data_IF_580442042459
#
_entry.id   IF_580442042459
#
_cell.length_a   1.000
_cell.length_b   1.000
_cell.length_c   1.000
_cell.angle_alpha   90.00
_cell.angle_beta   90.00
_cell.angle_gamma   90.00
#
_symmetry.space_group_name_H-M   'P 1'
#
loop_
_entity.id
_entity.type
_entity.pdbx_description
1 polymer ?
#
# COMPACT_ATOMS: atom_id res chain seq x y z
N UNK A 1 55.98 100.95 -29.72
CA UNK A 1 56.07 101.35 -30.68
C UNK A 1 55.34 102.62 -31.15
N UNK A 2 55.35 103.59 -32.20
CA UNK A 2 55.44 104.76 -32.11
C UNK A 2 55.82 105.74 -30.94
N UNK A 3 56.60 106.88 -31.13
CA UNK A 3 57.38 106.89 -31.84
C UNK A 3 57.77 108.96 -32.24
N UNK A 4 58.24 109.17 -31.61
CA UNK A 4 58.69 111.06 -32.28
C UNK A 4 57.55 111.69 -32.36
N UNK A 5 57.79 113.10 -32.64
CA UNK A 5 59.15 114.07 -32.62
C UNK A 5 58.61 115.68 -32.35
N UNK A 6 59.23 116.42 -32.11
CA UNK A 6 60.61 116.90 -31.89
C UNK A 6 61.12 117.82 -30.98
N UNK A 7 61.16 119.31 -30.90
CA UNK A 7 62.11 119.93 -30.17
C UNK A 7 61.30 121.63 -30.64
N UNK A 8 61.67 122.59 -29.91
CA UNK A 8 62.72 124.08 -29.56
C UNK A 8 62.69 125.01 -31.05
N UNK A 9 61.97 126.00 -30.34
CA UNK A 9 62.97 127.13 -31.07
C UNK A 9 62.31 128.27 -30.41
N UNK A 10 63.42 129.07 -29.75
CA UNK A 10 63.07 130.96 -29.54
C UNK A 10 64.12 131.76 -29.77
N UNK A 11 63.50 132.31 -30.21
CA UNK A 11 63.75 133.73 -31.01
C UNK A 11 63.01 134.98 -30.96
N UNK A 12 63.48 136.28 -30.78
CA UNK A 12 64.18 136.92 -29.44
C UNK A 12 63.56 138.62 -29.44
N UNK A 13 63.74 138.97 -27.99
CA UNK A 13 63.31 140.30 -28.01
C UNK A 13 63.26 141.44 -28.62
N UNK A 14 62.52 142.18 -28.67
CA UNK A 14 62.41 143.45 -29.13
C UNK A 14 62.14 144.38 -27.80
N UNK A 15 63.12 145.10 -27.21
CA UNK A 15 62.92 147.12 -26.76
C UNK A 15 62.33 146.90 -25.78
N UNK A 16 62.95 147.39 -24.30
CA UNK A 16 61.89 147.96 -23.33
C UNK A 16 61.49 149.61 -23.68
N UNK A 17 60.42 149.79 -23.19
CA UNK A 17 60.24 150.91 -22.74
C UNK A 17 59.20 150.98 -21.54
N UNK A 18 59.60 151.94 -20.38
CA UNK A 18 59.63 152.07 -18.83
C UNK A 18 58.12 152.81 -18.44
N UNK A 19 57.33 151.73 -18.66
CA UNK A 19 55.82 152.34 -18.18
C UNK A 19 55.70 151.92 -17.14
N UNK A 20 55.22 152.31 -15.95
CA UNK A 20 55.20 152.01 -14.65
C UNK A 20 53.97 151.17 -14.40
N UNK A 21 53.72 149.56 -15.16
CA UNK A 21 52.59 149.02 -14.61
C UNK A 21 52.91 148.77 -12.81
N UNK A 22 52.35 149.11 -12.06
CA UNK A 22 51.83 148.87 -10.57
C UNK A 22 52.62 147.54 -10.56
N UNK A 23 53.28 147.30 -9.07
CA UNK A 23 53.45 145.86 -8.41
C UNK A 23 51.76 145.57 -8.33
N UNK A 24 50.91 146.28 -7.90
CA UNK A 24 49.43 146.17 -7.56
C UNK A 24 48.52 145.07 -8.76
N UNK A 25 49.12 145.58 -9.87
CA UNK A 25 48.65 144.59 -10.84
C UNK A 25 49.15 143.19 -11.22
N UNK A 26 49.97 142.72 -11.04
CA UNK A 26 50.52 141.61 -10.93
C UNK A 26 50.57 141.10 -10.18
N UNK A 27 50.39 141.58 -8.42
CA UNK A 27 49.63 140.92 -7.66
C UNK A 27 48.17 140.92 -8.01
N UNK A 28 47.57 141.50 -8.46
CA UNK A 28 45.95 141.00 -8.67
C UNK A 28 45.70 140.14 -9.82
N UNK A 29 47.04 139.99 -10.83
CA UNK A 29 46.76 138.84 -11.65
C UNK A 29 47.28 137.58 -10.48
N UNK A 30 48.16 137.34 -10.08
CA UNK A 30 48.51 136.90 -9.62
C UNK A 30 47.63 136.05 -8.30
N UNK A 31 47.10 136.65 -7.65
CA UNK A 31 45.74 136.52 -6.89
C UNK A 31 44.83 135.48 -7.83
N UNK A 32 44.24 136.46 -8.70
CA UNK A 32 43.36 135.80 -9.58
C UNK A 32 43.51 134.83 -9.98
N UNK A 33 44.68 134.51 -10.72
CA UNK A 33 45.54 132.75 -11.02
C UNK A 33 45.21 132.32 -9.92
N UNK A 34 45.64 132.26 -8.67
CA UNK A 34 46.09 131.26 -7.34
C UNK A 34 44.65 131.12 -6.87
N UNK A 35 43.56 132.06 -7.00
CA UNK A 35 42.04 132.11 -6.57
C UNK A 35 41.43 131.06 -7.67
N UNK A 36 42.13 131.26 -9.17
CA UNK A 36 41.76 129.55 -10.18
C UNK A 36 42.00 128.74 -9.60
N UNK A 37 43.23 128.51 -9.57
CA UNK A 37 44.27 127.51 -8.79
C UNK A 37 43.65 126.53 -7.98
N UNK A 38 43.19 127.77 -6.73
CA UNK A 38 41.93 126.51 -5.68
C UNK A 38 41.19 126.13 -6.16
N UNK A 39 40.47 126.93 -6.76
CA UNK A 39 38.94 126.33 -7.16
C UNK A 39 38.99 125.08 -8.11
N UNK A 40 39.95 125.28 -9.16
CA UNK A 40 40.40 124.13 -10.05
C UNK A 40 40.78 122.69 -8.74
N UNK A 41 41.59 123.07 -8.01
CA UNK A 41 41.99 122.13 -6.94
C UNK A 41 40.99 121.21 -6.37
N UNK A 42 39.89 122.19 -5.53
CA UNK A 42 39.06 122.26 -5.47
C UNK A 42 37.91 121.42 -5.74
N UNK A 43 37.66 121.69 -6.87
CA UNK A 43 36.74 120.56 -7.83
C UNK A 43 37.60 119.07 -8.50
N UNK A 44 38.85 119.56 -8.17
CA UNK A 44 39.98 118.05 -8.43
C UNK A 44 39.80 116.69 -7.28
N UNK A 45 39.79 118.07 -6.07
CA UNK A 45 39.64 116.92 -4.88
C UNK A 45 38.13 116.13 -4.49
N UNK A 46 37.01 117.18 -5.28
CA UNK A 46 35.67 116.39 -5.09
C UNK A 46 35.80 115.56 -5.75
N UNK A 47 36.41 115.20 -7.37
CA UNK A 47 36.36 114.23 -8.55
C UNK A 47 36.90 113.02 -7.86
N UNK A 48 38.14 113.50 -6.97
CA UNK A 48 38.79 112.57 -6.34
C UNK A 48 38.59 111.50 -5.57
N UNK A 49 37.47 112.48 -4.74
CA UNK A 49 36.90 112.03 -3.23
C UNK A 49 35.61 110.96 -3.64
N UNK A 50 34.88 111.57 -4.95
CA UNK A 50 33.83 110.83 -5.47
C UNK A 50 34.73 109.55 -6.53
N UNK A 51 35.38 109.60 -7.45
CA UNK A 51 36.41 108.13 -7.80
C UNK A 51 36.63 107.36 -6.54
N UNK A 52 37.19 107.77 -5.70
CA UNK A 52 37.36 106.93 -4.35
C UNK A 52 36.29 106.19 -3.91
N UNK A 53 35.14 106.71 -3.39
CA UNK A 53 33.99 106.12 -3.59
C UNK A 53 33.83 105.19 -3.92
N UNK A 54 33.82 105.53 -5.43
CA UNK A 54 33.06 104.76 -6.41
C UNK A 54 34.01 103.36 -6.52
N UNK A 55 35.59 103.49 -6.65
CA UNK A 55 36.38 102.40 -6.44
C UNK A 55 36.12 101.41 -5.36
N UNK A 56 35.88 102.18 -3.87
CA UNK A 56 35.76 100.98 -2.81
C UNK A 56 34.54 100.71 -3.04
N UNK A 57 33.06 100.87 -3.34
CA UNK A 57 32.05 100.39 -4.03
C UNK A 57 31.93 99.01 -4.65
N UNK A 58 33.29 99.31 -6.00
CA UNK A 58 33.33 98.26 -6.99
C UNK A 58 34.13 97.12 -6.55
N UNK A 59 35.12 97.43 -5.30
CA UNK A 59 35.47 96.42 -4.65
C UNK A 59 35.02 95.87 -3.73
N UNK A 60 33.82 96.28 -3.14
CA UNK A 60 32.90 95.65 -2.24
C UNK A 60 31.84 94.61 -3.19
N UNK A 61 31.80 95.20 -4.10
CA UNK A 61 30.73 94.03 -4.98
C UNK A 61 31.61 92.82 -6.05
N UNK A 62 33.20 93.79 -6.07
CA UNK A 62 33.67 92.28 -6.73
C UNK A 62 34.11 91.29 -5.33
N UNK A 63 34.24 91.55 -4.36
CA UNK A 63 33.96 90.45 -3.17
C UNK A 63 33.13 90.04 -3.04
N UNK A 64 31.52 90.40 -3.14
CA UNK A 64 30.55 89.76 -3.01
C UNK A 64 30.02 88.86 -4.02
N UNK A 65 30.48 89.31 -5.26
CA UNK A 65 30.61 88.58 -6.57
C UNK A 65 31.03 86.87 -6.11
N UNK A 66 32.72 87.37 -5.59
CA UNK A 66 33.51 86.62 -5.60
C UNK A 66 33.17 85.79 -4.34
N UNK A 67 32.47 85.73 -3.43
CA UNK A 67 31.66 84.59 -2.80
C UNK A 67 30.70 83.97 -2.93
N UNK A 68 29.65 84.41 -3.51
CA UNK A 68 28.91 83.92 -4.50
C UNK A 68 29.15 82.67 -5.49
N UNK A 69 30.48 83.47 -6.39
CA UNK A 69 30.66 82.33 -7.16
C UNK A 69 31.67 81.63 -6.59
N UNK A 70 32.24 81.49 -5.90
CA UNK A 70 33.04 80.72 -4.74
C UNK A 70 31.55 79.39 -3.74
N UNK A 71 30.56 79.80 -3.61
CA UNK A 71 29.32 79.21 -3.38
C UNK A 71 28.76 78.37 -4.45
N UNK A 72 28.29 78.74 -5.53
CA UNK A 72 28.00 78.32 -6.67
C UNK A 72 28.92 76.95 -6.84
N UNK A 73 30.02 77.47 -7.06
CA UNK A 73 31.30 76.31 -7.56
C UNK A 73 31.18 74.91 -6.42
N UNK A 74 31.04 75.50 -5.19
CA UNK A 74 30.82 74.07 -4.18
C UNK A 74 29.48 73.59 -4.41
N UNK A 75 28.27 74.27 -4.74
CA UNK A 75 27.02 73.26 -5.15
C UNK A 75 27.04 72.57 -6.38
N UNK A 76 27.86 73.17 -7.41
CA UNK A 76 28.36 72.68 -8.48
C UNK A 76 28.77 71.42 -8.14
N UNK A 77 29.76 70.84 -7.79
CA UNK A 77 30.14 70.09 -7.29
C UNK A 77 29.78 69.13 -6.16
N UNK A 78 28.63 69.35 -4.89
CA UNK A 78 27.43 68.80 -4.69
C UNK A 78 26.61 68.01 -5.38
N UNK A 79 26.24 68.74 -6.37
CA UNK A 79 25.44 67.91 -7.42
C UNK A 79 26.02 67.03 -8.41
N UNK A 80 27.16 67.21 -8.93
CA UNK A 80 27.72 66.11 -9.49
C UNK A 80 28.38 64.89 -8.99
N UNK A 81 28.36 65.08 -7.68
CA UNK A 81 28.76 63.69 -6.59
C UNK A 81 27.22 63.39 -6.65
N UNK A 82 26.11 63.68 -6.83
CA UNK A 82 24.56 63.34 -6.54
C UNK A 82 24.09 62.26 -7.62
N UNK A 83 24.77 63.21 -8.77
CA UNK A 83 24.36 62.75 -10.40
C UNK A 83 24.97 61.30 -10.39
N UNK A 84 26.42 61.63 -10.22
CA UNK A 84 27.29 59.93 -10.27
C UNK A 84 26.70 59.11 -9.00
N UNK A 85 26.36 59.50 -7.87
CA UNK A 85 25.41 58.61 -7.11
C UNK A 85 23.95 57.50 -7.98
N UNK A 86 23.60 58.56 -8.13
CA UNK A 86 22.47 58.40 -9.16
C UNK A 86 22.06 57.22 -9.96
N UNK A 87 23.08 57.49 -11.25
CA UNK A 87 24.02 56.87 -12.46
C UNK A 87 24.34 55.14 -11.91
N UNK A 88 24.94 55.35 -10.72
CA UNK A 88 25.31 53.82 -10.13
C UNK A 88 23.74 52.99 -9.69
N UNK A 89 22.98 53.84 -8.55
CA UNK A 89 21.89 53.33 -8.55
C UNK A 89 20.95 52.81 -9.50
N UNK A 90 20.93 53.38 -10.78
CA UNK A 90 20.54 53.43 -11.75
C UNK A 90 20.37 51.64 -12.39
N UNK A 91 21.61 52.15 -12.67
CA UNK A 91 22.82 50.87 -13.22
C UNK A 91 22.72 49.67 -12.69
N UNK A 92 22.46 49.74 -11.26
CA UNK A 92 22.01 48.56 -10.15
C UNK A 92 20.85 47.55 -10.36
N UNK A 93 19.88 49.51 -10.60
CA UNK A 93 18.64 48.54 -10.49
C UNK A 93 18.25 48.35 -12.06
N UNK A 94 18.64 48.51 -13.06
CA UNK A 94 18.49 48.30 -14.29
C UNK A 94 19.56 46.65 -14.55
N UNK A 95 20.15 46.20 -13.89
CA UNK A 95 21.10 44.58 -13.66
C UNK A 95 20.05 43.85 -13.35
N UNK A 96 19.34 44.42 -11.98
CA UNK A 96 18.41 43.71 -10.90
C UNK A 96 17.28 43.31 -12.17
N UNK A 97 16.62 44.78 -12.72
CA UNK A 97 15.47 44.28 -13.62
C UNK A 97 15.85 43.36 -14.63
N UNK A 98 16.90 43.68 -15.44
CA UNK A 98 17.50 42.67 -16.45
C UNK A 98 17.36 41.13 -16.32
N UNK A 99 17.75 40.82 -14.83
CA UNK A 99 17.96 39.41 -13.95
C UNK A 99 16.78 39.22 -13.87
N UNK A 100 15.65 39.26 -13.40
CA UNK A 100 14.50 39.45 -12.71
C UNK A 100 13.31 39.30 -14.52
N UNK A 101 14.14 39.72 -15.41
CA UNK A 101 13.34 39.59 -16.67
C UNK A 101 13.58 38.53 -17.23
N UNK A 102 14.74 37.85 -16.78
CA UNK A 102 15.26 36.77 -17.42
C UNK A 102 15.16 35.64 -16.33
N UNK A 103 14.75 36.08 -15.24
CA UNK A 103 14.20 34.56 -14.37
C UNK A 103 12.85 34.59 -14.74
N UNK A 104 11.96 35.58 -14.95
CA UNK A 104 10.08 35.09 -15.10
C UNK A 104 10.34 34.89 -17.00
N UNK A 105 10.83 35.11 -17.80
CA UNK A 105 11.06 34.18 -19.08
C UNK A 105 11.06 32.85 -18.67
N UNK A 106 12.11 32.50 -17.89
CA UNK A 106 12.48 30.87 -17.51
C UNK A 106 11.50 30.04 -16.99
N UNK A 107 10.87 30.79 -15.69
CA UNK A 107 9.95 30.54 -14.97
C UNK A 107 8.76 30.71 -16.17
N UNK A 108 8.18 31.16 -17.02
CA UNK A 108 7.33 30.78 -17.78
C UNK A 108 6.60 29.44 -18.48
N UNK A 109 8.69 29.62 -19.28
CA UNK A 109 8.70 28.07 -19.91
C UNK A 109 8.66 26.87 -18.90
N UNK A 110 8.95 26.98 -17.90
CA UNK A 110 8.80 26.02 -16.67
C UNK A 110 7.50 25.73 -16.56
N UNK A 111 6.47 26.74 -16.77
CA UNK A 111 5.16 26.33 -16.26
C UNK A 111 4.63 26.04 -17.67
N UNK A 112 4.98 26.53 -18.65
CA UNK A 112 4.43 25.81 -20.09
C UNK A 112 4.78 24.32 -20.31
N UNK A 113 5.82 24.07 -20.02
CA UNK A 113 6.11 22.61 -19.98
C UNK A 113 5.14 21.88 -18.75
N UNK A 114 5.43 22.02 -17.91
CA UNK A 114 4.17 21.28 -17.05
C UNK A 114 3.02 21.65 -17.21
N UNK A 115 2.37 22.35 -17.56
CA UNK A 115 1.36 22.40 -18.27
C UNK A 115 1.09 20.79 -19.82
N UNK A 116 1.89 21.32 -20.66
CA UNK A 116 1.92 20.35 -21.76
C UNK A 116 1.79 18.83 -21.13
N UNK A 117 2.96 18.74 -20.34
CA UNK A 117 2.86 16.75 -19.54
C UNK A 117 1.98 16.86 -18.39
N UNK A 118 0.92 17.84 -17.56
CA UNK A 118 -0.39 17.60 -17.30
C UNK A 118 -1.30 17.06 -18.42
N UNK A 119 -1.05 17.95 -19.89
CA UNK A 119 -2.15 17.61 -20.42
C UNK A 119 -2.12 16.20 -20.81
N UNK A 120 -0.89 15.66 -21.55
CA UNK A 120 -0.37 14.50 -21.32
C UNK A 120 -1.22 13.46 -20.79
N UNK A 121 -0.82 13.58 -19.72
CA UNK A 121 -1.25 13.05 -18.12
C UNK A 121 -2.67 12.66 -18.29
N UNK A 122 -3.84 14.16 -18.50
CA UNK A 122 -5.09 14.10 -18.77
C UNK A 122 -5.68 13.23 -19.52
N UNK A 123 -4.72 13.13 -20.71
CA UNK A 123 -5.49 12.29 -22.46
C UNK A 123 -5.02 11.01 -21.70
N UNK A 124 -3.85 10.47 -21.27
CA UNK A 124 -3.55 8.91 -20.85
C UNK A 124 -4.63 8.58 -20.24
N UNK A 125 -4.89 9.22 -18.85
CA UNK A 125 -6.13 9.12 -18.09
C UNK A 125 -7.36 8.91 -18.06
N UNK A 126 -8.03 10.07 -19.29
CA UNK A 126 -9.34 10.30 -19.75
C UNK A 126 -8.90 8.63 -20.26
N UNK A 127 -8.30 7.87 -21.64
CA UNK A 127 -8.04 6.76 -22.26
C UNK A 127 -8.31 5.50 -21.82
N UNK A 128 -7.61 5.44 -20.65
CA UNK A 128 -7.63 4.61 -19.59
C UNK A 128 -8.82 4.00 -18.54
N UNK A 129 -9.68 5.03 -18.35
CA UNK A 129 -10.88 5.22 -17.69
C UNK A 129 -11.98 4.84 -19.17
N UNK A 130 -12.08 5.37 -20.68
CA UNK A 130 -12.92 5.19 -20.95
C UNK A 130 -12.71 3.44 -21.45
N UNK A 131 -11.33 2.75 -21.70
CA UNK A 131 -10.86 1.35 -21.87
C UNK A 131 -11.59 0.79 -20.66
N UNK A 132 -11.73 1.19 -19.38
CA UNK A 132 -12.11 0.16 -18.09
C UNK A 132 -13.73 0.61 -18.44
N UNK A 133 -14.48 1.47 -18.54
CA UNK A 133 -15.67 1.63 -18.88
C UNK A 133 -16.34 0.78 -19.92
N UNK A 134 -15.79 0.71 -20.72
CA UNK A 134 -15.83 -0.22 -22.19
C UNK A 134 -16.31 -1.82 -21.62
N UNK A 135 -15.02 -2.00 -20.85
CA UNK A 135 -14.96 -3.18 -20.12
C UNK A 135 -15.85 -3.94 -19.42
N UNK A 136 -16.50 -2.56 -18.24
CA UNK A 136 -17.40 -3.12 -17.18
C UNK A 136 -18.83 -3.03 -17.75
N UNK A 137 -19.33 -2.11 -18.91
CA UNK A 137 -20.28 -2.14 -19.99
C UNK A 137 -20.82 -3.60 -20.61
N UNK A 138 -19.33 -4.16 -21.53
CA UNK A 138 -19.61 -5.43 -21.92
C UNK A 138 -19.39 -6.06 -21.03
N UNK A 139 -18.95 -6.37 -19.94
CA UNK A 139 -19.55 -7.44 -18.94
C UNK A 139 -20.59 -7.39 -18.19
N UNK A 140 -21.34 -6.40 -18.24
CA UNK A 140 -22.43 -6.17 -18.17
C UNK A 140 -23.35 -7.14 -18.80
N UNK A 141 -23.32 -6.89 -20.31
CA UNK A 141 -23.94 -7.56 -21.33
C UNK A 141 -23.80 -9.07 -21.45
N UNK A 142 -22.67 -9.25 -20.71
CA UNK A 142 -22.84 -10.86 -20.59
C UNK A 142 -23.20 -11.42 -19.29
N UNK A 143 -22.91 -11.00 -18.54
CA UNK A 143 -23.92 -11.11 -17.46
C UNK A 143 -25.75 -11.19 -17.16
N UNK A 144 -26.13 -10.21 -18.05
CA UNK A 144 -27.44 -9.95 -18.48
C UNK A 144 -28.01 -11.20 -19.73
N UNK A 145 -27.07 -11.85 -20.14
CA UNK A 145 -27.44 -12.94 -21.08
C UNK A 145 -26.70 -14.36 -20.37
N UNK A 146 -26.45 -14.33 -19.32
CA UNK A 146 -26.17 -15.10 -18.65
C UNK A 146 -27.15 -16.49 -18.27
N UNK A 147 -28.46 -15.62 -17.51
CA UNK A 147 -29.53 -16.71 -17.31
C UNK A 147 -29.90 -17.42 -18.68
N UNK A 148 -30.18 -16.73 -19.78
CA UNK A 148 -30.73 -16.98 -20.69
C UNK A 148 -29.58 -18.46 -21.62
N UNK A 149 -28.17 -18.21 -21.20
CA UNK A 149 -27.19 -19.39 -21.92
C UNK A 149 -27.08 -20.50 -20.80
N UNK A 150 -27.20 -20.31 -19.56
CA UNK A 150 -27.28 -21.37 -18.25
C UNK A 150 -28.59 -22.10 -18.91
N UNK A 151 -29.88 -21.61 -19.22
CA UNK A 151 -31.20 -22.46 -19.34
C UNK A 151 -31.10 -23.20 -20.80
N UNK A 152 -30.32 -22.23 -22.29
CA UNK A 152 -30.14 -23.32 -22.73
C UNK A 152 -29.35 -24.22 -22.84
N UNK A 153 -28.54 -24.30 -22.13
CA UNK A 153 -27.73 -25.34 -21.83
C UNK A 153 -28.21 -26.54 -21.17
N UNK A 154 -29.09 -25.82 -20.14
CA UNK A 154 -29.77 -27.54 -19.52
C UNK A 154 -30.73 -27.60 -20.43
N UNK A 155 -31.16 -26.74 -21.39
CA UNK A 155 -32.69 -27.49 -22.62
C UNK A 155 -31.50 -28.49 -23.23
N UNK A 156 -30.71 -28.29 -23.58
CA UNK A 156 -30.01 -29.13 -24.68
C UNK A 156 -29.25 -30.53 -24.17
N UNK A 157 -29.17 -30.38 -22.34
CA UNK A 157 -28.79 -31.20 -22.03
C UNK A 157 -29.89 -32.12 -21.77
N UNK A 158 -31.24 -31.81 -21.43
CA UNK A 158 -32.74 -32.41 -21.48
C UNK A 158 -32.67 -32.94 -23.05
N UNK A 159 -32.82 -32.77 -24.29
CA UNK A 159 -32.98 -33.12 -25.39
C UNK A 159 -31.54 -33.60 -25.52
N UNK A 160 -30.63 -34.12 -25.38
CA UNK A 160 -29.53 -35.23 -25.58
C UNK A 160 -29.76 -36.06 -24.57
N UNK A 161 -30.47 -36.68 -23.49
CA UNK A 161 -30.76 -37.37 -22.41
C UNK A 161 -32.50 -37.95 -22.86
N UNK A 162 -33.27 -36.77 -23.73
CA UNK A 162 -34.24 -37.59 -24.73
C UNK A 162 -33.77 -38.05 -25.81
N UNK A 163 -33.33 -38.12 -26.43
CA UNK A 163 -32.79 -38.71 -27.64
C UNK A 163 -32.16 -39.97 -27.15
N UNK A 164 -31.44 -40.43 -26.04
CA UNK A 164 -30.86 -41.30 -25.94
C UNK A 164 -32.29 -42.46 -25.26
N UNK A 165 -32.81 -41.83 -24.40
CA UNK A 165 -34.09 -43.20 -23.89
C UNK A 165 -34.68 -43.01 -25.17
N UNK A 166 -35.00 -42.20 -26.23
CA UNK A 166 -35.81 -42.78 -27.20
C UNK A 166 -35.47 -43.81 -28.10
N UNK A 167 -34.09 -43.78 -28.49
CA UNK A 167 -33.27 -44.47 -29.22
C UNK A 167 -33.41 -46.11 -28.42
N UNK A 168 -33.30 -45.89 -27.00
CA UNK A 168 -33.62 -47.45 -26.22
C UNK A 168 -34.46 -47.64 -26.44
N UNK A 169 -36.12 -47.05 -26.07
CA UNK A 169 -37.36 -47.27 -26.54
C UNK A 169 -37.50 -48.11 -28.01
N UNK A 170 -36.90 -47.06 -28.62
CA UNK A 170 -37.02 -47.62 -30.46
C UNK A 170 -36.41 -49.37 -30.57
N UNK A 171 -34.80 -49.50 -30.04
CA UNK A 171 -34.30 -50.33 -29.77
C UNK A 171 -35.40 -51.58 -29.45
N UNK A 172 -35.78 -51.72 -28.35
CA UNK A 172 -36.52 -52.39 -27.14
C UNK A 172 -37.96 -52.47 -28.25
N UNK A 173 -38.80 -51.71 -29.16
CA UNK A 173 -39.59 -51.85 -29.87
C UNK A 173 -39.40 -52.51 -31.58
N UNK A 174 -38.30 -52.02 -31.46
CA UNK A 174 -37.78 -53.07 -32.56
C UNK A 174 -37.66 -54.56 -32.82
N UNK A 175 -37.50 -54.98 -31.72
CA UNK A 175 -37.02 -56.82 -31.21
C UNK A 175 -38.44 -57.21 -30.33
N UNK A 176 -39.09 -57.51 -30.84
CA UNK A 176 -40.44 -58.60 -30.26
C UNK A 176 -39.89 -59.65 -29.22
N UNK A 177 -38.76 -59.82 -29.42
CA UNK A 177 -37.92 -60.87 -28.27
C UNK A 177 -37.14 -60.16 -27.75
N UNK A 178 -37.38 -58.75 -27.52
CA UNK A 178 -35.70 -57.83 -27.20
C UNK A 178 -34.54 -58.48 -25.89
N UNK A 179 -34.02 -57.48 -25.83
CA UNK A 179 -32.96 -57.52 -24.21
C UNK A 179 -32.72 -58.26 -23.14
N UNK A 180 -34.30 -57.25 -22.73
CA UNK A 180 -35.17 -57.62 -21.30
C UNK A 180 -35.27 -59.58 -21.47
N UNK A 181 -35.61 -59.89 -22.47
CA UNK A 181 -36.25 -61.80 -22.70
C UNK A 181 -35.04 -62.10 -22.59
N UNK A 182 -34.16 -62.10 -23.11
CA UNK A 182 -32.63 -62.33 -23.31
C UNK A 182 -32.08 -62.63 -21.87
N UNK A 183 -31.53 -61.63 -21.55
CA UNK A 183 -31.23 -61.31 -19.79
C UNK A 183 -32.20 -62.38 -18.94
N UNK A 184 -33.74 -62.37 -18.80
CA UNK A 184 -34.95 -63.03 -17.91
C UNK A 184 -34.09 -64.55 -17.90
N UNK A 185 -33.87 -64.70 -19.39
CA UNK A 185 -34.04 -66.32 -19.72
C UNK A 185 -33.07 -66.91 -19.72
N UNK A 186 -31.94 -66.10 -19.44
CA UNK A 186 -30.38 -66.23 -19.14
C UNK A 186 -30.21 -66.36 -17.85
N UNK A 187 -31.21 -65.72 -16.48
CA UNK A 187 -31.50 -65.74 -15.28
C UNK A 187 -32.14 -66.70 -14.79
N UNK A 188 -33.10 -67.22 -15.69
CA UNK A 188 -33.98 -68.42 -15.55
C UNK A 188 -33.01 -69.79 -15.57
N UNK A 189 -31.68 -69.46 -16.55
CA UNK A 189 -30.62 -70.65 -16.77
C UNK A 189 -29.77 -70.58 -15.09
N UNK A 190 -29.40 -69.48 -15.29
CA UNK A 190 -28.50 -69.84 -13.63
C UNK A 190 -29.54 -70.08 -12.29
N UNK A 191 -30.84 -69.85 -12.52
CA UNK A 191 -31.45 -70.57 -11.34
C UNK A 191 -32.12 -71.86 -11.02
N UNK A 192 -31.63 -72.38 -12.50
CA UNK A 192 -32.18 -73.61 -13.01
C UNK A 192 -30.70 -74.16 -12.60
N UNK A 193 -29.88 -73.99 -12.98
CA UNK A 193 -29.09 -74.89 -12.41
C UNK A 193 -27.78 -74.62 -10.77
N UNK A 194 -28.35 -73.42 -10.34
CA UNK A 194 -28.36 -73.24 -8.99
C UNK A 194 -29.27 -74.09 -8.02
N UNK A 195 -30.36 -74.39 -8.66
CA UNK A 195 -31.46 -75.47 -8.13
C UNK A 195 -31.35 -76.73 -8.11
N UNK A 196 -30.63 -77.38 -9.43
CA UNK A 196 -29.42 -78.16 -9.51
C UNK A 196 -28.81 -78.56 -8.34
N UNK A 197 -27.83 -77.95 -8.17
CA UNK A 197 -26.98 -78.34 -7.37
C UNK A 197 -27.62 -78.04 -5.69
N UNK A 198 -28.25 -77.49 -5.91
CA UNK A 198 -28.72 -77.20 -4.14
C UNK A 198 -29.61 -78.68 -4.22
N UNK A 199 -30.20 -79.56 -5.09
CA UNK A 199 -31.04 -80.71 -4.55
C UNK A 199 -29.96 -81.48 -5.06
N UNK A 200 -28.73 -81.68 -5.43
CA UNK A 200 -27.88 -82.72 -5.50
C UNK A 200 -27.34 -82.62 -3.67
N UNK A 201 -26.91 -81.50 -3.36
CA UNK A 201 -26.44 -81.48 -2.21
C UNK A 201 -27.64 -81.47 -0.97
N UNK A 202 -29.20 -82.01 -1.18
CA UNK A 202 -29.71 -82.42 -0.57
C UNK A 202 -29.89 -84.19 -0.49
N UNK A 203 -29.72 -84.36 -1.47
CA UNK A 203 -29.74 -85.78 -1.64
C UNK A 203 -28.59 -86.56 -0.83
N UNK A 204 -27.50 -86.09 -1.31
CA UNK A 204 -26.08 -85.99 -0.83
C UNK A 204 -26.06 -85.98 0.99
N UNK A 205 -26.95 -85.25 1.81
CA UNK A 205 -26.73 -84.68 2.64
C UNK A 205 -28.32 -85.78 3.56
N UNK A 206 -28.71 -85.98 2.63
CA UNK A 206 -29.79 -87.24 2.80
C UNK A 206 -29.43 -88.79 2.59
N UNK A 207 -28.39 -89.00 2.40
CA UNK A 207 -27.88 -90.56 2.13
C UNK A 207 -27.07 -90.28 3.42
N UNK A 208 -26.05 -89.08 3.93
CA UNK A 208 -25.44 -89.24 4.85
C UNK A 208 -26.61 -90.02 6.27
N UNK A 209 -27.33 -89.23 6.18
CA UNK A 209 -28.37 -88.72 7.27
C UNK A 209 -29.11 -90.35 7.38
N UNK A 210 -29.09 -91.37 6.10
CA UNK A 210 -29.77 -92.56 6.38
C UNK A 210 -28.52 -93.50 6.77
N UNK A 211 -26.96 -93.08 6.48
CA UNK A 211 -26.20 -93.98 6.85
C UNK A 211 -26.16 -93.67 8.61
N UNK A 212 -25.73 -92.22 8.73
CA UNK A 212 -25.90 -92.44 10.58
C UNK A 212 -27.29 -92.83 11.04
N UNK A 213 -28.41 -92.90 10.94
CA UNK A 213 -29.47 -93.37 11.34
C UNK A 213 -29.18 -95.28 11.48
N UNK A 214 -28.07 -95.30 10.22
CA UNK A 214 -28.02 -97.26 10.65
C UNK A 214 -26.78 -97.43 11.50
N UNK A 215 -25.92 -96.64 11.58
CA UNK A 215 -24.76 -96.33 12.70
C UNK A 215 -25.16 -96.26 14.31
N UNK A 216 -26.29 -95.46 14.41
CA UNK A 216 -27.27 -95.05 15.64
C UNK A 216 -28.31 -96.75 15.96
N UNK A 217 -28.61 -97.15 14.75
CA UNK A 217 -29.47 -98.02 15.25
C UNK A 217 -28.58 -99.90 15.90
N UNK A 218 -27.43 -99.36 15.05
CA UNK A 218 -26.07 -100.95 15.57
C UNK A 218 -25.70 -100.27 17.37
N UNK A 219 -25.08 -98.92 17.68
CA UNK A 219 -25.15 -98.59 18.63
C UNK A 219 -26.08 -98.94 19.92
N UNK A 220 -27.38 -98.81 19.34
CA UNK A 220 -28.27 -98.95 20.19
C UNK A 220 -29.08 -100.08 20.67
N UNK A 221 -28.46 -100.92 19.79
CA UNK A 221 -28.80 -102.29 20.37
C UNK A 221 -27.50 -103.35 21.01
N UNK A 222 -26.20 -102.44 20.57
CA UNK A 222 -25.45 -102.77 21.16
C UNK A 222 -25.07 -102.16 23.04
N UNK A 223 -25.63 -100.87 23.48
CA UNK A 223 -26.03 -100.52 24.38
C UNK A 223 -26.95 -101.40 25.16
N UNK A 224 -28.31 -102.07 24.72
CA UNK A 224 -28.94 -102.90 25.37
C UNK A 224 -28.76 -104.03 25.21
N UNK A 225 -27.81 -104.48 24.67
CA UNK A 225 -26.97 -106.11 25.36
C UNK A 225 -25.95 -105.77 26.06
N UNK A 226 -25.55 -104.82 26.27
CA UNK A 226 -24.44 -104.12 27.44
C UNK A 226 -25.45 -103.83 28.81
N UNK A 227 -26.37 -103.70 28.77
CA UNK A 227 -27.53 -103.34 29.93
C UNK A 227 -28.07 -104.32 29.97
N UNK A 228 -28.25 -105.07 29.91
CA UNK A 228 -28.67 -106.57 29.79
C UNK A 228 -27.22 -107.84 30.33
N UNK A 229 -26.28 -107.26 29.88
CA UNK A 229 -25.07 -107.99 30.88
C UNK A 229 -25.25 -107.57 32.34
N UNK A 230 -25.12 -106.18 32.00
CA UNK A 230 -24.96 -105.43 33.57
C UNK A 230 -25.59 -105.95 34.55
N UNK A 231 -27.26 -105.71 33.99
CA UNK A 231 -28.26 -106.71 34.78
C UNK A 231 -28.42 -107.91 35.11
N UNK A 232 -27.76 -108.72 34.82
CA UNK A 232 -27.27 -109.70 35.00
C UNK A 232 -26.19 -109.74 35.90
N UNK A 233 -25.21 -109.25 35.92
CA UNK A 233 -23.95 -109.11 36.82
C UNK A 233 -24.43 -108.57 38.24
N UNK A 234 -25.15 -107.13 38.33
CA UNK A 234 -26.04 -107.00 39.15
C UNK A 234 -26.79 -107.89 40.34
N UNK A 235 -27.64 -108.55 39.38
CA UNK A 235 -28.42 -109.56 40.02
C UNK A 235 -27.76 -111.04 40.55
N UNK A 236 -26.98 -111.51 39.97
CA UNK A 236 -25.46 -111.90 40.69
C UNK A 236 -25.05 -111.30 41.92
N UNK A 237 -24.65 -110.41 41.90
CA UNK A 237 -23.83 -109.96 42.79
C UNK A 237 -25.23 -109.47 44.20
N UNK A 238 -26.16 -109.19 43.83
CA UNK A 238 -27.02 -109.23 44.64
C UNK A 238 -27.63 -110.76 45.19
N UNK A 239 -27.58 -111.73 44.60
CA UNK A 239 -27.52 -112.90 45.05
C UNK A 239 -26.39 -113.48 46.31
N UNK A 240 -25.47 -113.25 45.58
CA UNK A 240 -24.09 -113.20 46.41
C UNK A 240 -24.19 -112.27 47.80
N UNK A 241 -24.46 -111.13 47.68
CA UNK A 241 -24.91 -110.49 49.11
C UNK A 241 -25.97 -111.08 49.90
N UNK A 242 -26.98 -111.58 49.44
CA UNK A 242 -27.74 -112.01 50.16
C UNK A 242 -27.42 -113.25 50.84
N UNK A 243 -27.00 -113.97 50.16
CA UNK A 243 -26.60 -115.22 50.40
C UNK A 243 -25.52 -115.47 51.96
N UNK A 244 -24.16 -114.18 51.66
CA UNK A 244 -23.34 -113.80 53.06
C UNK A 244 -24.14 -113.13 54.00
N UNK A 245 -25.10 -112.16 53.82
CA UNK A 245 -26.17 -111.57 54.90
C UNK A 245 -27.10 -112.95 55.49
N UNK A 246 -27.27 -113.70 54.50
CA UNK A 246 -28.17 -115.13 55.68
C UNK A 246 -27.07 -115.84 56.25
N UNK A 247 -25.95 -116.17 55.54
CA UNK A 247 -24.64 -116.88 56.96
C UNK A 247 -24.55 -115.84 57.95
N UNK A 248 -24.36 -114.82 57.68
CA UNK A 248 -23.77 -113.66 58.65
C UNK A 248 -25.08 -113.96 59.84
N UNK A 249 -25.96 -113.67 59.49
CA UNK A 249 -27.51 -114.14 60.53
C UNK A 249 -27.47 -115.48 61.14
N UNK A 250 -27.03 -116.78 60.36
CA UNK A 250 -26.82 -118.00 60.49
C UNK A 250 -26.08 -118.16 61.87
N UNK A 251 -24.79 -117.78 61.46
CA UNK A 251 -23.74 -117.57 62.20
C UNK A 251 -23.91 -116.43 63.58
N UNK A 252 -24.43 -115.83 63.45
CA UNK A 252 -25.07 -114.54 64.66
C UNK A 252 -25.58 -115.63 65.42
N UNK A 253 -26.75 -116.86 64.90
CA UNK A 253 -27.80 -117.41 65.71
C UNK A 253 -26.74 -118.72 66.63
N UNK A 254 -26.02 -119.07 65.42
CA UNK A 254 -25.04 -119.99 66.29
C UNK A 254 -24.20 -119.43 67.17
N UNK A 255 -23.90 -118.05 67.25
CA UNK A 255 -23.06 -117.93 68.25
C UNK A 255 -24.24 -117.64 69.43
N UNK A 256 -25.17 -117.27 69.22
CA UNK A 256 -26.34 -117.21 70.93
C UNK A 256 -26.79 -118.20 70.97
N UNK A 257 -26.43 -119.70 71.08
CA UNK A 257 -27.05 -121.02 71.13
C UNK A 257 -25.62 -121.28 71.60
N UNK A 258 -24.75 -120.71 71.41
CA UNK A 258 -23.25 -121.36 71.83
C UNK A 258 -23.19 -120.41 72.98
N UNK A 259 -23.15 -119.13 73.07
CA UNK A 259 -23.25 -118.43 74.07
C UNK A 259 -24.67 -118.70 75.50
N UNK A 260 -25.59 -119.26 74.96
CA UNK A 260 -26.44 -119.89 75.90
C UNK A 260 -26.33 -121.18 76.75
N UNK A 261 -25.66 -122.38 75.87
CA UNK A 261 -25.46 -123.26 76.12
C UNK A 261 -24.11 -123.34 76.99
N UNK A 262 -22.99 -122.71 76.37
CA UNK A 262 -21.87 -121.88 77.29
C UNK A 262 -22.44 -121.17 78.77
N UNK A 263 -23.09 -121.02 78.54
CA UNK A 263 -24.27 -120.74 80.36
C UNK A 263 -24.93 -121.41 81.06
N UNK A 264 -25.05 -122.30 80.54
CA UNK A 264 -26.15 -123.85 80.86
C UNK A 264 -25.00 -124.52 81.29
N UNK A 265 -23.98 -124.93 80.83
CA UNK A 265 -23.00 -125.42 81.36
C UNK A 265 -22.12 -124.87 82.57
N UNK A 266 -22.01 -123.47 82.31
CA UNK A 266 -21.81 -122.90 83.57
C UNK A 266 -22.61 -123.15 84.89
N UNK A 267 -23.76 -123.38 84.68
CA UNK A 267 -24.61 -123.56 85.82
C UNK A 267 -24.51 -125.13 86.05
N UNK A 268 -24.56 -125.45 85.10
CA UNK A 268 -24.07 -127.68 85.17
C UNK A 268 -23.44 -127.82 85.85
N UNK A 269 -21.92 -127.07 85.79
CA UNK A 269 -20.36 -127.36 86.30
C UNK A 269 -20.91 -126.92 87.25
N UNK A 270 -21.41 -125.66 88.14
CA UNK A 270 -22.01 -125.03 89.00
C UNK A 270 -22.84 -126.26 89.74
N UNK A 271 -23.64 -127.59 89.72
CA UNK A 271 -23.95 -128.70 90.34
C UNK A 271 -23.66 -129.88 90.16
N UNK A 272 -22.64 -130.56 90.43
CA UNK A 272 -21.99 -131.84 91.34
C UNK A 272 -21.00 -132.29 91.86
N UNK A 273 -20.70 -131.86 92.91
CA UNK A 273 -19.77 -132.21 94.05
C UNK A 273 -18.19 -132.33 93.69
#
# INVERSE_FOLDING_TARGET
>A
MSGNREWKSQSIPEEAKPDTSSLTDVVEQVAKQQQSQTSEIEKNKKVLLYLQNELHELETQIASVSAESKETERQIYQQDAAIQNTKLQCGSLESQIKSLHTENVKLRFDIEAAQEDFEEHMIRYNEYYAKIKAHKDSLREVENKWSFMTELEEKRDLVRKLKTMKEKLMQDLQSPEGNVMTQVQEDIIKLKDKIITVKESINEKTCFLEEEKRTHEKLRKEIEVQHKRYEAILKRLHCQVNKLQSNRRHWQWNIQQLEKTAVELRKCIGTKD
#
